data_IF_216911253628
#
_entry.id   IF_216911253628
#
_cell.length_a   1.000
_cell.length_b   1.000
_cell.length_c   1.000
_cell.angle_alpha   90.00
_cell.angle_beta   90.00
_cell.angle_gamma   90.00
#
_symmetry.space_group_name_H-M   'P 1'
#
loop_
_entity.id
_entity.type
_entity.pdbx_description
1 polymer ?
#
# COMPACT_ATOMS: atom_id res chain seq x y z
N UNK A 1 24.70 -39.92 23.64
CA UNK A 1 24.30 -38.37 23.72
C UNK A 1 23.83 -37.51 22.90
N UNK A 2 22.90 -37.35 22.63
CA UNK A 2 21.66 -37.50 21.81
C UNK A 2 20.99 -35.83 21.78
N UNK A 3 22.27 -35.22 20.45
CA UNK A 3 21.88 -33.63 20.35
C UNK A 3 20.37 -33.45 19.20
N UNK A 4 19.22 -32.94 20.33
CA UNK A 4 18.01 -32.56 19.76
C UNK A 4 18.42 -31.06 19.25
N UNK A 5 18.20 -30.77 17.92
CA UNK A 5 18.45 -29.35 17.33
C UNK A 5 16.77 -29.20 17.09
N UNK A 6 16.54 -28.29 17.95
CA UNK A 6 15.13 -27.37 17.91
C UNK A 6 15.33 -26.47 17.30
N UNK A 7 14.79 -26.88 15.64
CA UNK A 7 15.14 -25.60 14.53
C UNK A 7 13.62 -24.43 15.09
N UNK A 8 13.92 -23.66 16.09
CA UNK A 8 12.81 -22.78 16.37
C UNK A 8 12.79 -21.88 15.20
N UNK A 9 11.38 -22.34 14.07
CA UNK A 9 11.00 -21.17 12.94
C UNK A 9 10.43 -20.41 13.71
N UNK A 10 10.82 -18.92 13.87
CA UNK A 10 10.43 -17.79 13.86
C UNK A 10 10.15 -17.44 12.48
N UNK A 11 8.41 -17.34 12.22
CA UNK A 11 7.63 -16.82 11.70
C UNK A 11 7.39 -15.27 11.91
N UNK A 12 8.26 -14.67 10.99
CA UNK A 12 8.15 -13.04 10.80
C UNK A 12 6.29 -12.88 10.50
N UNK A 13 5.70 -12.16 11.49
CA UNK A 13 4.35 -11.74 10.99
C UNK A 13 4.67 -10.80 10.15
N UNK A 14 4.78 -10.89 9.02
CA UNK A 14 4.81 -10.01 7.92
C UNK A 14 4.03 -8.91 7.90
N UNK A 15 4.38 -7.25 8.63
CA UNK A 15 3.05 -6.53 8.94
C UNK A 15 1.93 -6.39 7.98
N UNK A 16 0.99 -6.54 8.08
CA UNK A 16 -0.46 -6.35 7.25
C UNK A 16 -0.34 -4.95 6.20
N UNK A 17 -0.25 -4.73 4.75
CA UNK A 17 -0.19 -3.54 4.38
C UNK A 17 -1.11 -3.01 4.63
N UNK A 18 -1.18 -1.39 4.64
CA UNK A 18 -2.60 -0.95 4.99
C UNK A 18 -3.07 -0.40 3.48
N UNK A 19 -2.75 -0.37 2.47
CA UNK A 19 -2.84 -0.46 1.25
C UNK A 19 -2.47 -1.14 0.20
N UNK A 20 -2.90 -1.26 -0.89
CA UNK A 20 -2.26 -1.98 -2.30
C UNK A 20 -2.56 -1.44 -3.26
N UNK A 21 -1.79 -1.04 -4.19
CA UNK A 21 -1.86 0.01 -5.40
C UNK A 21 -1.75 -1.59 -6.42
N UNK A 22 -2.41 -1.23 -7.74
CA UNK A 22 -2.31 -1.79 -8.41
C UNK A 22 -2.09 -1.70 -9.97
N UNK A 23 -1.46 -2.06 -10.71
CA UNK A 23 -0.64 -1.40 -11.97
C UNK A 23 -2.25 -1.71 -13.64
N UNK A 24 -3.30 -2.00 -12.83
CA UNK A 24 -4.54 -1.81 -13.96
C UNK A 24 -5.63 -1.51 -13.14
N UNK A 25 -6.66 -1.22 -13.86
CA UNK A 25 -8.07 -0.86 -13.34
C UNK A 25 -8.43 -1.63 -12.46
N UNK A 26 -9.20 -1.85 -11.48
CA UNK A 26 -10.54 -2.97 -10.75
C UNK A 26 -9.48 -4.05 -10.02
N UNK A 27 -8.48 -2.97 -9.79
CA UNK A 27 -7.91 -4.10 -8.94
C UNK A 27 -6.68 -5.16 -9.33
N UNK A 28 -6.37 -5.34 -10.12
CA UNK A 28 -5.82 -6.20 -11.11
C UNK A 28 -4.39 -6.25 -11.57
N UNK A 29 -3.75 -6.85 -12.15
CA UNK A 29 -2.47 -7.11 -12.72
C UNK A 29 -1.13 -7.07 -11.51
N UNK A 30 -0.16 -6.53 -11.40
CA UNK A 30 1.24 -6.50 -10.61
C UNK A 30 0.44 -5.75 -9.65
N UNK A 31 0.82 -5.89 -8.35
CA UNK A 31 0.79 -4.73 -7.22
C UNK A 31 2.26 -4.38 -6.61
N UNK A 32 1.83 -3.22 -5.74
CA UNK A 32 3.03 -2.41 -4.70
C UNK A 32 2.29 -2.59 -3.12
N UNK A 33 2.59 -3.37 -2.27
CA UNK A 33 2.15 -3.05 -1.29
C UNK A 33 2.65 -2.17 -0.38
N UNK A 34 1.47 -1.03 0.26
CA UNK A 34 1.61 0.33 0.89
C UNK A 34 2.12 -0.50 2.91
N UNK A 35 2.98 -0.02 3.08
CA UNK A 35 2.96 -0.94 4.11
C UNK A 35 3.59 0.46 5.33
N UNK A 36 2.85 0.87 6.28
CA UNK A 36 2.64 1.58 7.41
C UNK A 36 2.00 2.61 7.30
N UNK A 37 1.59 3.79 8.34
CA UNK A 37 0.93 4.73 8.64
C UNK A 37 1.84 5.91 7.97
N UNK A 38 3.24 5.89 6.84
CA UNK A 38 4.16 6.60 6.55
C UNK A 38 3.60 6.87 5.08
N UNK A 39 4.45 7.28 4.41
CA UNK A 39 4.72 7.81 3.31
C UNK A 39 5.63 6.64 2.50
N UNK A 40 4.95 6.09 1.68
CA UNK A 40 5.26 4.95 1.00
C UNK A 40 5.81 5.28 -0.60
N UNK A 41 6.79 5.23 -1.40
CA UNK A 41 7.22 5.57 -2.73
C UNK A 41 6.54 4.17 -3.32
N UNK A 42 5.47 4.65 -4.44
CA UNK A 42 5.20 3.44 -5.06
C UNK A 42 5.61 4.26 -6.41
N UNK A 43 5.23 2.99 -7.68
CA UNK A 43 5.42 3.79 -8.96
C UNK A 43 6.36 3.60 -9.80
N UNK A 44 6.89 3.30 -11.15
CA UNK A 44 7.86 3.43 -11.39
C UNK A 44 8.04 3.28 -13.13
N UNK A 45 9.17 3.86 -13.68
CA UNK A 45 9.02 3.63 -15.08
C UNK A 45 7.85 2.37 -16.06
N UNK A 46 7.96 1.36 -14.67
CA UNK A 46 7.91 -0.09 -15.40
C UNK A 46 6.06 -0.13 -14.51
N UNK A 47 6.00 0.47 -13.73
CA UNK A 47 4.33 0.64 -12.98
C UNK A 47 4.09 1.55 -12.71
N UNK A 48 2.86 2.07 -13.34
CA UNK A 48 1.34 2.88 -13.17
C UNK A 48 0.70 2.48 -12.41
N UNK A 49 0.26 3.03 -10.99
CA UNK A 49 -0.86 2.96 -10.51
C UNK A 49 -2.21 3.45 -11.13
N UNK A 50 -2.82 2.54 -11.09
CA UNK A 50 -4.30 2.63 -12.01
C UNK A 50 -5.26 2.37 -11.10
N UNK A 51 -5.40 1.19 -9.74
CA UNK A 51 -6.26 1.19 -8.81
C UNK A 51 -5.62 0.70 -7.63
N UNK A 52 -6.46 1.40 -6.46
CA UNK A 52 -6.17 1.21 -5.15
C UNK A 52 -7.23 -0.14 -4.28
N UNK A 53 -6.93 -0.42 -3.53
CA UNK A 53 -7.39 -1.24 -2.60
C UNK A 53 -6.86 -1.02 -0.83
N UNK A 54 -7.47 -0.43 -0.21
CA UNK A 54 -7.49 -0.08 1.19
C UNK A 54 -7.89 -0.86 2.11
N UNK A 55 -6.78 -1.34 2.91
CA UNK A 55 -6.81 -2.39 4.33
C UNK A 55 -7.18 -2.08 5.26
N UNK A 56 -8.14 -2.56 5.85
CA UNK A 56 -8.65 -2.05 7.06
C UNK A 56 -9.36 -0.60 6.78
N UNK A 57 -10.10 -0.05 8.47
CA UNK A 57 -10.83 1.40 8.29
C UNK A 57 -9.52 2.16 7.97
N UNK A 58 -9.08 2.33 6.84
CA UNK A 58 -7.56 3.26 6.35
C UNK A 58 -8.06 4.25 5.59
N UNK A 59 -7.48 5.21 5.52
CA UNK A 59 -7.48 6.15 4.43
C UNK A 59 -6.03 6.38 4.07
N UNK A 60 -6.21 7.13 2.53
CA UNK A 60 -4.60 7.23 2.21
C UNK A 60 -4.65 8.99 1.21
N UNK A 61 -3.40 9.48 1.23
CA UNK A 61 -3.71 10.52 0.36
C UNK A 61 -2.15 10.04 -1.02
N UNK A 62 -3.05 10.20 -2.29
CA UNK A 62 -2.08 9.76 -2.98
C UNK A 62 -1.64 11.07 -4.08
N UNK A 63 0.33 11.06 -4.22
CA UNK A 63 0.58 11.89 -4.56
C UNK A 63 1.68 11.63 -5.56
N UNK A 64 1.17 12.65 -6.88
CA UNK A 64 2.10 13.00 -8.09
C UNK A 64 3.30 12.83 -8.04
N UNK A 65 4.19 13.20 -6.62
CA UNK A 65 5.76 13.40 -6.88
C UNK A 65 6.21 12.00 -5.56
N UNK A 66 7.26 11.41 -5.79
CA UNK A 66 7.66 10.66 -4.35
C UNK A 66 7.71 11.54 -3.08
N UNK A 67 8.26 11.02 -2.07
CA UNK A 67 8.06 11.68 -0.74
C UNK A 67 7.03 11.83 -0.14
N UNK A 68 5.76 12.16 -0.99
CA UNK A 68 4.39 12.85 -0.29
C UNK A 68 4.75 13.86 -0.55
N UNK A 69 4.83 14.73 -1.56
CA UNK A 69 5.21 16.15 -1.62
C UNK A 69 4.00 16.32 -3.11
N UNK A 70 3.86 17.44 -3.01
CA UNK A 70 3.14 18.54 -3.73
C UNK A 70 1.70 18.33 -3.83
N UNK A 71 0.96 17.99 -4.38
CA UNK A 71 -0.74 17.84 -4.39
C UNK A 71 -1.37 17.02 -4.07
N UNK A 72 -2.09 16.01 -3.52
CA UNK A 72 -2.57 14.87 -2.71
C UNK A 72 -4.08 15.13 -3.11
N UNK A 73 -4.08 13.82 -3.42
CA UNK A 73 -5.62 13.27 -3.40
C UNK A 73 -5.65 12.18 -2.36
N UNK A 74 -7.05 12.71 -1.69
CA UNK A 74 -7.97 11.69 -0.88
C UNK A 74 -8.56 10.63 -1.26
N UNK A 75 -8.19 9.16 -0.75
CA UNK A 75 -9.00 8.23 -0.91
C UNK A 75 -9.38 7.75 0.25
N UNK A 76 -10.65 7.20 0.81
CA UNK A 76 -11.25 6.90 1.99
C UNK A 76 -11.72 5.30 1.74
N UNK A 77 -11.62 4.75 0.52
CA UNK A 77 -12.89 3.41 -0.08
C UNK A 77 -11.49 3.24 -0.83
N UNK A 78 -12.25 1.49 -1.60
CA UNK A 78 -11.97 1.21 -3.05
C UNK A 78 -12.01 1.86 -3.85
N UNK A 79 -10.85 2.32 -4.94
CA UNK A 79 -11.06 2.88 -6.33
C UNK A 79 -10.93 1.88 -7.31
N UNK A 80 -11.55 1.68 -7.98
CA UNK A 80 -11.53 0.57 -9.10
C UNK A 80 -10.91 1.24 -10.58
N UNK A 81 -10.57 2.38 -10.66
CA UNK A 81 -10.24 3.72 -11.75
C UNK A 81 -9.60 4.72 -11.13
N UNK A 82 -8.24 5.03 -10.56
CA UNK A 82 -8.22 6.28 -10.24
C UNK A 82 -8.29 7.67 -11.05
N UNK A 83 -8.35 7.34 -12.56
CA UNK A 83 -8.06 8.08 -13.41
C UNK A 83 -7.15 9.55 -13.50
N UNK A 84 -5.87 9.38 -12.65
CA UNK A 84 -4.81 9.78 -12.57
C UNK A 84 -3.66 9.23 -13.23
N UNK A 85 -3.01 9.97 -13.88
CA UNK A 85 -1.42 10.66 -14.78
C UNK A 85 -0.53 9.79 -13.96
N UNK A 86 -0.18 10.11 -13.11
CA UNK A 86 0.97 9.88 -11.93
C UNK A 86 0.32 9.24 -10.23
N UNK A 87 1.03 8.20 -10.32
CA UNK A 87 0.71 8.39 -8.23
C UNK A 87 2.39 7.71 -8.42
N UNK A 88 3.18 8.46 -7.38
CA UNK A 88 4.20 8.23 -6.86
C UNK A 88 4.79 7.85 -5.66
N UNK A 89 4.08 8.53 -4.86
CA UNK A 89 3.74 8.26 -3.55
C UNK A 89 1.98 8.27 -2.81
N UNK A 90 2.31 7.15 -1.57
CA UNK A 90 0.85 7.19 -0.81
C UNK A 90 1.25 7.23 0.29
N UNK A 91 0.52 8.07 1.31
CA UNK A 91 0.26 8.19 2.65
C UNK A 91 -0.80 7.37 3.39
N UNK A 92 -0.79 6.28 3.79
CA UNK A 92 -2.33 5.82 4.63
C UNK A 92 -2.14 6.25 5.72
N UNK A 93 -3.06 6.30 6.53
CA UNK A 93 -3.76 6.68 8.13
C UNK A 93 -4.48 6.07 8.44
N UNK A 94 -4.52 5.52 9.38
CA UNK A 94 -5.15 4.64 10.46
C UNK A 94 -6.65 5.65 10.40
N UNK A 95 -7.53 4.73 11.06
CA UNK A 95 -9.28 5.55 11.11
C UNK A 95 -9.76 4.88 11.77
N UNK A 96 -9.32 4.90 13.11
CA UNK A 96 -9.68 4.46 14.50
C UNK A 96 -11.36 4.35 14.25
N UNK A 97 -11.84 5.68 14.58
CA UNK A 97 -13.30 5.86 14.51
C UNK A 97 -14.62 4.60 13.75
N UNK A 98 -13.89 4.08 12.75
CA UNK A 98 -14.41 3.02 12.01
C UNK A 98 -14.14 1.56 12.17
N UNK A 99 -14.06 1.26 13.34
CA UNK A 99 -13.68 -0.33 13.47
C UNK A 99 -14.80 -0.66 13.55
#
# INVERSE_FOLDING_TARGET
MQIITVLSYFAVAAAAADARVYSQKNLKGSHEDVHGYGCGNVGSSTFKVNSIHLRHSTFCYLYEKKNCKGPSFYVARDVNDLHLDTVNSVHCVNNPDKS
#
